data_IF_414149282458
#
_entry.id   IF_414149282458
#
_cell.length_a   1.000
_cell.length_b   1.000
_cell.length_c   1.000
_cell.angle_alpha   90.00
_cell.angle_beta   90.00
_cell.angle_gamma   90.00
#
_symmetry.space_group_name_H-M   'P 1'
#
loop_
_entity.id
_entity.type
_entity.pdbx_description
1 polymer ?
#
# COMPACT_ATOMS: atom_id res chain seq x y z
N UNK A 1 -5.31 -12.03 10.38
CA UNK A 1 -3.98 -11.57 11.08
C UNK A 1 -3.94 -10.72 12.58
N UNK A 2 -3.67 -10.67 13.59
CA UNK A 2 -4.10 -9.45 14.49
C UNK A 2 -2.65 -8.27 13.76
N UNK A 3 -3.22 -6.89 14.16
CA UNK A 3 -2.12 -5.92 13.76
C UNK A 3 -2.45 -5.17 14.77
N UNK A 4 -1.24 -5.40 15.93
CA UNK A 4 -1.25 -4.82 17.09
C UNK A 4 -0.81 -3.28 16.41
N UNK A 5 -0.57 -2.85 16.21
CA UNK A 5 0.19 -1.43 15.94
C UNK A 5 -1.19 -0.93 15.44
N UNK A 6 -1.94 -1.44 14.21
CA UNK A 6 -3.15 -0.33 14.16
C UNK A 6 -4.17 -0.74 15.29
N UNK A 7 -4.19 -1.56 16.32
CA UNK A 7 -5.16 -1.81 17.77
C UNK A 7 -4.42 -0.60 18.41
N UNK A 8 -3.53 -0.18 18.31
CA UNK A 8 -3.22 0.79 19.69
C UNK A 8 -3.06 2.38 18.72
N UNK A 9 -2.78 2.53 17.49
CA UNK A 9 -2.92 3.52 17.10
C UNK A 9 -5.09 4.13 17.02
N UNK A 10 -6.09 3.47 17.21
CA UNK A 10 -7.23 2.88 17.31
C UNK A 10 -7.70 3.08 18.46
N UNK A 11 -6.98 2.59 19.41
CA UNK A 11 -6.68 3.00 21.29
C UNK A 11 -6.43 4.55 21.40
N UNK A 12 -5.36 5.07 20.48
CA UNK A 12 -5.35 6.19 20.75
C UNK A 12 -5.92 7.35 19.85
N UNK A 13 -6.44 6.98 18.98
CA UNK A 13 -7.61 7.76 18.35
C UNK A 13 -8.92 8.13 19.42
N UNK A 14 -9.27 7.42 19.84
CA UNK A 14 -10.27 6.70 20.80
C UNK A 14 -9.86 8.05 22.11
N UNK A 15 -8.85 8.06 22.48
CA UNK A 15 -8.34 8.27 23.82
C UNK A 15 -8.24 10.67 23.48
N UNK A 16 -8.37 10.44 22.24
CA UNK A 16 -8.46 12.01 21.72
C UNK A 16 -9.92 12.12 21.27
N UNK A 17 -10.97 11.85 21.09
CA UNK A 17 -11.83 11.72 21.19
C UNK A 17 -12.92 11.31 19.59
N UNK A 18 -11.94 10.76 18.60
CA UNK A 18 -12.71 9.89 17.47
C UNK A 18 -12.68 9.07 17.79
N UNK A 19 -14.23 8.81 18.24
CA UNK A 19 -14.94 7.29 19.04
C UNK A 19 -15.75 6.49 17.58
N UNK A 20 -15.57 7.25 16.35
CA UNK A 20 -16.53 7.11 15.60
C UNK A 20 -15.64 5.99 14.55
N UNK A 21 -14.33 6.06 14.72
CA UNK A 21 -13.39 5.16 14.25
C UNK A 21 -13.30 3.75 14.18
N UNK A 22 -14.13 2.98 13.80
CA UNK A 22 -14.76 1.62 14.03
C UNK A 22 -13.25 0.42 13.63
N UNK A 23 -12.01 0.57 13.02
CA UNK A 23 -10.89 -0.36 12.87
C UNK A 23 -9.87 0.82 12.35
N UNK A 24 -8.59 0.15 12.91
CA UNK A 24 -7.56 1.40 11.59
C UNK A 24 -6.55 0.10 11.37
N UNK A 25 -6.26 0.05 10.17
CA UNK A 25 -5.56 -0.61 9.50
C UNK A 25 -4.03 -0.59 9.40
N UNK A 26 -2.85 -0.69 9.60
CA UNK A 26 -0.94 -0.29 9.29
C UNK A 26 -0.86 -1.11 8.20
N UNK A 27 -0.48 -0.67 7.14
CA UNK A 27 0.20 -1.58 5.96
C UNK A 27 1.72 -0.25 5.65
N UNK A 28 2.34 -0.89 4.38
CA UNK A 28 3.54 -0.36 3.93
C UNK A 28 3.09 0.33 2.54
N UNK A 29 3.73 1.63 2.68
CA UNK A 29 3.41 2.49 1.10
C UNK A 29 5.18 2.46 0.36
N UNK A 30 4.67 2.22 -0.71
CA UNK A 30 5.96 1.72 -1.30
C UNK A 30 5.67 2.72 -2.81
N UNK A 31 6.49 3.71 -3.13
CA UNK A 31 6.89 4.38 -4.50
C UNK A 31 8.04 3.28 -5.50
N UNK A 32 7.54 3.11 -6.77
CA UNK A 32 8.45 2.33 -7.68
C UNK A 32 8.55 3.17 -8.99
N UNK A 33 9.20 3.59 -9.52
CA UNK A 33 9.62 4.22 -10.90
C UNK A 33 10.20 2.65 -11.34
N UNK A 34 9.76 2.43 -12.83
CA UNK A 34 9.96 1.52 -13.36
C UNK A 34 9.48 1.96 -14.84
N UNK A 35 10.67 1.91 -16.13
CA UNK A 35 10.31 1.75 -17.44
C UNK A 35 9.91 0.34 -17.51
N UNK A 36 8.68 0.73 -18.57
CA UNK A 36 8.29 -0.55 -19.57
C UNK A 36 7.59 0.11 -20.51
N UNK A 37 7.44 -1.24 -21.65
CA UNK A 37 6.58 -0.58 -23.18
C UNK A 37 5.43 -0.13 -22.87
N UNK A 38 4.57 -0.47 -21.87
CA UNK A 38 3.19 -0.46 -22.20
C UNK A 38 2.88 -0.34 -20.26
N UNK A 39 1.34 0.25 -20.36
CA UNK A 39 0.87 -0.04 -18.73
C UNK A 39 0.78 -1.62 -18.82
N UNK A 40 0.15 -2.33 -19.46
CA UNK A 40 -0.20 -3.75 -19.14
C UNK A 40 1.27 -4.50 -18.98
N UNK A 41 2.24 -4.41 -19.32
CA UNK A 41 3.49 -4.75 -18.75
C UNK A 41 3.66 -4.03 -17.76
N UNK A 42 3.96 -2.52 -17.14
CA UNK A 42 3.85 -2.43 -15.89
C UNK A 42 3.27 -2.91 -14.79
N UNK A 43 1.69 -3.35 -15.12
CA UNK A 43 0.80 -3.91 -13.88
C UNK A 43 1.44 -5.47 -14.02
N UNK A 44 2.31 -5.77 -14.72
CA UNK A 44 2.30 -7.20 -14.77
C UNK A 44 3.77 -7.34 -13.71
N UNK A 45 4.46 -6.78 -14.31
CA UNK A 45 6.22 -6.53 -13.30
C UNK A 45 5.93 -6.08 -11.95
N UNK A 46 5.08 -5.19 -11.80
CA UNK A 46 4.50 -4.51 -10.19
C UNK A 46 4.33 -5.72 -9.58
N UNK A 47 3.00 -6.60 -10.06
CA UNK A 47 2.04 -7.06 -9.50
C UNK A 47 3.29 -8.76 -9.22
N UNK A 48 3.99 -8.96 -10.05
CA UNK A 48 5.32 -9.76 -9.52
C UNK A 48 6.31 -9.47 -8.34
N UNK A 49 6.69 -7.90 -8.71
CA UNK A 49 7.26 -7.64 -7.65
C UNK A 49 6.62 -7.50 -6.07
N UNK A 50 5.47 -7.31 -6.07
CA UNK A 50 4.40 -7.46 -4.81
C UNK A 50 4.56 -9.21 -4.51
N UNK A 51 3.93 -9.52 -5.01
CA UNK A 51 4.29 -11.06 -5.03
C UNK A 51 5.67 -11.98 -4.49
N UNK A 52 6.60 -11.45 -5.34
CA UNK A 52 7.82 -12.10 -4.73
C UNK A 52 8.48 -11.55 -3.47
N UNK A 53 8.31 -10.25 -3.38
CA UNK A 53 8.71 -9.50 -2.20
C UNK A 53 8.30 -8.47 -1.56
N UNK A 54 7.71 -7.56 -2.17
CA UNK A 54 6.89 -6.14 -1.68
C UNK A 54 5.53 -6.58 -0.25
N UNK A 55 5.49 -7.79 -0.96
CA UNK A 55 3.96 -8.38 0.03
C UNK A 55 4.44 -9.65 0.76
N UNK A 56 4.47 -9.84 1.62
CA UNK A 56 4.28 -10.87 2.59
C UNK A 56 2.66 -11.77 1.94
N UNK A 57 2.61 -12.54 1.19
CA UNK A 57 1.41 -13.17 0.64
C UNK A 57 0.82 -14.11 1.32
N UNK A 58 1.02 -14.06 2.69
CA UNK A 58 0.24 -15.63 3.79
C UNK A 58 -0.08 -14.26 4.46
N UNK A 59 0.01 -13.55 4.69
CA UNK A 59 -0.24 -12.19 5.73
C UNK A 59 -0.51 -10.94 5.36
N UNK A 60 -0.30 -10.15 4.39
CA UNK A 60 -0.73 -8.96 3.34
C UNK A 60 -1.41 -9.11 2.69
N UNK A 61 -2.02 -8.18 2.44
CA UNK A 61 -2.91 -8.00 1.18
C UNK A 61 -2.18 -6.71 0.79
N UNK A 62 -2.15 -6.96 -0.96
CA UNK A 62 -1.44 -5.97 -1.18
C UNK A 62 -2.65 -5.08 -2.54
N UNK A 63 -2.38 -3.38 -2.80
CA UNK A 63 -3.73 -3.12 -3.85
C UNK A 63 -1.91 -1.81 -4.50
N UNK A 64 -2.48 -2.11 -5.73
CA UNK A 64 -1.08 -0.70 -5.94
C UNK A 64 -2.13 -0.25 -7.44
N UNK A 65 -1.73 1.15 -7.81
CA UNK A 65 -1.76 1.61 -9.15
C UNK A 65 -0.77 2.07 -9.77
N UNK A 66 -1.12 2.37 -10.97
CA UNK A 66 0.06 2.76 -11.84
C UNK A 66 -0.37 4.19 -12.58
N UNK A 67 0.56 5.55 -12.36
CA UNK A 67 0.81 6.67 -12.90
C UNK A 67 1.42 6.62 -14.23
N UNK A 68 1.41 6.69 -15.49
CA UNK A 68 2.18 7.34 -15.99
C UNK A 68 2.78 8.67 -16.03
N UNK A 69 4.01 8.91 -16.05
CA UNK A 69 4.48 10.04 -15.84
C UNK A 69 4.81 10.73 -17.07
N UNK A 70 3.73 11.92 -17.01
CA UNK A 70 3.49 12.65 -17.95
C UNK A 70 4.95 13.29 -18.30
N UNK A 71 5.64 13.69 -19.04
CA UNK A 71 6.76 14.72 -19.07
C UNK A 71 7.08 16.04 -18.43
N UNK A 72 7.46 15.96 -16.96
CA UNK A 72 7.39 16.88 -16.53
C UNK A 72 7.81 17.95 -17.08
N UNK A 73 7.00 19.01 -17.10
CA UNK A 73 7.02 20.54 -17.70
C UNK A 73 8.15 21.36 -16.93
N UNK A 74 9.20 21.24 -17.16
CA UNK A 74 10.72 22.07 -16.22
C UNK A 74 10.67 22.79 -17.75
#
# INVERSE_FOLDING_TARGET
VNDPQGITVKQGLASLGFREVSDVRIGKYIEVTLDAASEHEARQRVEAMCRQLLANHVIEDFHFEIESEAPSKR
#
